data_IF_284036309187
#
_entry.id   IF_284036309187
#
_cell.length_a   1.000
_cell.length_b   1.000
_cell.length_c   1.000
_cell.angle_alpha   90.00
_cell.angle_beta   90.00
_cell.angle_gamma   90.00
#
_symmetry.space_group_name_H-M   'P 1'
#
loop_
_entity.id
_entity.type
_entity.pdbx_description
1 polymer ?
#
# COMPACT_ATOMS: atom_id res chain seq x y z
N UNK A 1 30.38 23.01 -13.84
CA UNK A 1 30.00 24.43 -12.47
C UNK A 1 28.80 24.73 -12.44
N UNK A 2 28.12 24.94 -12.98
CA UNK A 2 26.72 25.68 -12.62
C UNK A 2 25.69 24.91 -11.84
N UNK A 3 25.99 22.93 -12.10
CA UNK A 3 25.04 22.03 -11.83
C UNK A 3 25.47 21.99 -10.18
N UNK A 4 26.73 21.78 -9.23
CA UNK A 4 26.25 21.64 -8.29
C UNK A 4 25.71 22.61 -7.39
N UNK A 5 25.85 23.97 -8.27
CA UNK A 5 25.73 25.03 -7.67
C UNK A 5 24.00 24.96 -7.15
N UNK A 6 23.11 24.58 -8.18
CA UNK A 6 21.80 24.30 -8.28
C UNK A 6 21.45 23.32 -7.39
N UNK A 7 21.75 22.04 -7.07
CA UNK A 7 21.93 21.57 -5.39
C UNK A 7 21.71 21.95 -4.67
N UNK A 8 22.58 22.99 -4.27
CA UNK A 8 22.96 23.63 -3.01
C UNK A 8 22.25 25.04 -2.91
N UNK A 9 21.42 25.22 -3.77
CA UNK A 9 20.28 26.67 -3.99
C UNK A 9 19.06 25.67 -3.33
N UNK A 10 19.15 24.54 -3.85
CA UNK A 10 17.82 23.47 -3.65
C UNK A 10 17.86 23.29 -2.04
N UNK A 11 19.14 22.43 -1.52
CA UNK A 11 19.19 22.51 -0.08
C UNK A 11 19.13 24.15 0.86
N UNK A 12 19.42 25.09 0.37
CA UNK A 12 19.66 26.76 1.30
C UNK A 12 18.02 26.79 1.10
N UNK A 13 17.02 26.44 -0.12
CA UNK A 13 15.76 26.78 0.10
C UNK A 13 14.60 26.01 0.66
N UNK A 14 15.46 24.60 1.11
CA UNK A 14 14.76 23.75 1.88
C UNK A 14 13.86 22.96 0.95
N UNK A 15 14.01 23.15 -0.31
CA UNK A 15 13.48 22.20 -0.92
C UNK A 15 14.29 20.69 -0.93
N UNK A 16 15.59 20.54 -0.59
CA UNK A 16 16.22 18.90 -0.63
C UNK A 16 16.70 19.74 0.67
N UNK A 17 16.80 17.97 1.42
CA UNK A 17 17.91 17.93 2.37
C UNK A 17 19.15 17.20 2.05
N UNK A 18 20.11 17.50 3.40
CA UNK A 18 21.51 16.60 2.69
C UNK A 18 21.96 15.06 2.51
N UNK A 19 20.31 14.55 3.29
CA UNK A 19 20.26 13.35 2.46
C UNK A 19 19.90 12.85 1.26
N UNK A 20 19.32 14.11 0.73
CA UNK A 20 18.90 13.65 -0.82
C UNK A 20 19.90 14.18 -1.48
N UNK A 21 20.73 15.45 -1.13
CA UNK A 21 21.94 15.70 -2.15
C UNK A 21 23.12 14.81 -1.97
N UNK A 22 23.08 14.18 -0.73
CA UNK A 22 24.52 12.97 -0.49
C UNK A 22 23.83 11.28 -1.53
N UNK A 23 22.46 11.48 -1.55
CA UNK A 23 22.40 10.16 -2.51
C UNK A 23 22.46 10.87 -4.08
N UNK A 24 21.86 12.51 -4.13
CA UNK A 24 22.17 12.38 -5.89
C UNK A 24 23.74 12.13 -6.28
N UNK A 25 24.47 12.67 -5.41
CA UNK A 25 26.40 12.48 -5.75
C UNK A 25 26.69 11.12 -5.57
N UNK A 26 25.80 9.93 -4.76
CA UNK A 26 26.60 8.72 -4.79
C UNK A 26 25.86 8.20 -6.47
N UNK A 27 24.73 8.66 -6.41
CA UNK A 27 23.92 7.87 -7.38
C UNK A 27 25.04 8.37 -8.92
N UNK A 28 24.96 9.62 -9.36
CA UNK A 28 25.73 11.04 -10.00
C UNK A 28 27.59 9.43 -10.14
N UNK A 29 27.75 9.11 -8.90
CA UNK A 29 29.17 8.49 -8.82
C UNK A 29 29.52 7.29 -9.45
N UNK A 30 28.18 6.89 -9.68
CA UNK A 30 28.05 5.09 -10.02
C UNK A 30 27.37 5.47 -11.42
N UNK A 31 27.26 6.43 -11.75
CA UNK A 31 26.82 6.83 -13.40
C UNK A 31 28.14 7.40 -13.85
N UNK A 32 29.34 7.18 -13.28
CA UNK A 32 30.81 7.82 -14.25
C UNK A 32 30.75 9.29 -14.68
N UNK A 33 29.66 9.84 -14.47
CA UNK A 33 29.63 11.32 -14.64
C UNK A 33 28.64 11.95 -14.14
N UNK A 34 28.78 13.27 -14.18
CA UNK A 34 28.03 14.41 -13.79
C UNK A 34 26.73 14.71 -14.35
N UNK A 35 25.22 13.63 -15.14
CA UNK A 35 24.51 14.27 -15.85
C UNK A 35 23.85 14.86 -14.76
N UNK A 36 23.09 16.22 -14.83
CA UNK A 36 22.50 16.89 -14.28
C UNK A 36 20.77 16.38 -14.56
N UNK A 37 20.16 16.03 -15.02
CA UNK A 37 19.04 15.59 -15.40
C UNK A 37 18.80 13.72 -13.94
N UNK A 38 20.24 13.25 -13.82
CA UNK A 38 20.32 12.11 -13.14
C UNK A 38 20.43 12.98 -12.09
N UNK A 39 21.02 13.74 -11.57
CA UNK A 39 21.31 14.35 -9.87
C UNK A 39 20.15 15.08 -9.15
N UNK A 40 19.53 15.57 -10.09
CA UNK A 40 18.41 16.16 -10.09
C UNK A 40 17.43 15.30 -9.73
N UNK A 41 16.92 14.12 -10.27
CA UNK A 41 16.09 13.15 -10.13
C UNK A 41 16.08 12.29 -9.34
N UNK A 42 18.00 11.93 -8.94
CA UNK A 42 17.87 11.37 -7.82
C UNK A 42 17.79 11.82 -6.21
N UNK A 43 17.90 13.48 -6.41
CA UNK A 43 17.92 14.16 -5.15
C UNK A 43 16.16 14.42 -4.84
N UNK A 44 15.97 14.79 -5.83
CA UNK A 44 14.01 14.73 -6.28
C UNK A 44 13.00 13.35 -5.52
N UNK A 45 13.51 12.30 -6.20
CA UNK A 45 12.98 11.02 -5.58
C UNK A 45 13.28 10.39 -4.64
N UNK A 46 14.72 11.18 -3.85
CA UNK A 46 14.57 10.61 -2.92
C UNK A 46 13.97 11.66 -1.60
N UNK A 47 13.85 12.55 -2.05
CA UNK A 47 12.50 13.44 -1.29
C UNK A 47 11.56 13.75 -1.37
N UNK A 48 11.05 12.75 -2.50
CA UNK A 48 9.82 12.62 -2.89
C UNK A 48 9.40 11.09 -1.74
N UNK A 49 10.06 9.98 -1.36
CA UNK A 49 10.25 9.35 -0.61
C UNK A 49 10.61 9.60 0.98
N UNK A 50 10.77 10.36 0.79
CA UNK A 50 10.98 11.00 2.65
C UNK A 50 9.63 11.34 2.97
N UNK A 51 8.91 11.75 2.29
CA UNK A 51 7.60 12.08 2.00
C UNK A 51 6.38 11.26 1.82
N UNK A 52 6.46 10.34 1.83
CA UNK A 52 5.71 9.11 1.65
C UNK A 52 5.69 8.85 0.50
N UNK A 53 5.60 9.30 -0.62
CA UNK A 53 5.69 8.83 -2.12
C UNK A 53 6.30 7.96 -2.50
N UNK A 54 5.90 6.92 -3.47
CA UNK A 54 6.52 5.53 -3.45
C UNK A 54 7.32 6.02 -5.37
N UNK A 55 7.08 7.27 -6.14
CA UNK A 55 7.48 6.88 -6.96
C UNK A 55 7.76 8.78 -7.25
N UNK A 56 8.52 8.99 -7.85
CA UNK A 56 8.45 11.19 -8.71
C UNK A 56 7.71 10.63 -10.37
N UNK A 57 6.86 11.24 -10.22
CA UNK A 57 5.77 11.45 -11.51
C UNK A 57 6.22 12.20 -12.05
N UNK A 58 7.33 12.00 -13.27
CA UNK A 58 8.27 13.22 -14.09
C UNK A 58 7.31 14.07 -14.79
N UNK A 59 5.85 13.58 -15.25
CA UNK A 59 4.97 14.07 -16.64
C UNK A 59 4.28 15.51 -15.13
N UNK A 60 4.47 15.38 -14.23
CA UNK A 60 3.42 16.31 -12.98
C UNK A 60 4.86 17.05 -13.02
N UNK A 61 6.45 16.79 -12.60
CA UNK A 61 7.27 17.88 -12.83
C UNK A 61 7.90 18.57 -13.39
N UNK A 62 8.04 18.24 -14.96
CA UNK A 62 8.63 18.64 -16.05
C UNK A 62 7.84 20.11 -15.88
N UNK A 63 9.19 21.05 -16.47
CA UNK A 63 8.99 22.19 -16.37
C UNK A 63 8.65 23.29 -15.06
N UNK A 64 8.16 21.99 -13.99
CA UNK A 64 7.97 23.04 -12.71
C UNK A 64 9.01 23.80 -12.56
N UNK A 65 9.02 24.91 -11.71
CA UNK A 65 9.78 25.79 -11.09
C UNK A 65 9.64 25.52 -9.42
N UNK A 66 11.29 24.90 -9.29
CA UNK A 66 11.71 24.31 -7.93
C UNK A 66 11.97 25.57 -6.86
N UNK A 67 12.65 26.63 -7.71
CA UNK A 67 12.91 27.65 -6.98
C UNK A 67 12.58 28.78 -7.46
N UNK A 68 11.75 30.11 -7.08
CA UNK A 68 11.71 31.19 -8.00
C UNK A 68 13.19 31.66 -8.08
N UNK A 69 13.10 32.51 -9.10
CA UNK A 69 14.00 33.72 -9.32
C UNK A 69 13.93 34.71 -8.34
N UNK A 70 15.01 34.89 -7.43
CA UNK A 70 14.99 36.12 -6.60
C UNK A 70 16.71 36.55 -6.65
N UNK A 71 16.09 38.34 -6.65
CA UNK A 71 17.72 38.93 -6.81
C UNK A 71 18.38 38.25 -7.82
N UNK A 72 17.71 38.79 -9.48
CA UNK A 72 18.33 38.39 -10.80
C UNK A 72 19.26 37.18 -10.57
N UNK A 73 18.47 35.92 -10.16
CA UNK A 73 18.95 34.60 -10.65
C UNK A 73 17.65 34.12 -11.08
N UNK A 74 18.23 32.90 -12.66
CA UNK A 74 16.95 32.54 -12.66
C UNK A 74 16.64 31.70 -12.11
N UNK A 75 15.32 31.38 -12.59
CA UNK A 75 14.42 30.11 -11.82
C UNK A 75 15.15 28.98 -11.87
N UNK A 76 15.16 28.52 -10.95
CA UNK A 76 15.37 26.71 -11.44
C UNK A 76 14.24 26.00 -11.89
N UNK A 77 14.12 25.09 -12.80
CA UNK A 77 12.98 24.72 -13.43
C UNK A 77 13.38 23.62 -14.25
N UNK A 78 12.52 22.60 -13.21
CA UNK A 78 12.48 20.91 -14.15
C UNK A 78 13.07 21.22 -15.64
N UNK A 79 13.81 20.14 -16.00
CA UNK A 79 13.31 19.51 -17.44
C UNK A 79 12.92 19.55 -17.91
N UNK A 80 12.76 19.58 -19.19
CA UNK A 80 11.84 19.51 -20.08
C UNK A 80 11.40 17.39 -20.16
N UNK A 81 10.02 16.99 -19.97
CA UNK A 81 10.06 15.84 -19.97
C UNK A 81 10.43 14.84 -21.01
N UNK A 82 10.76 15.00 -22.22
CA UNK A 82 11.64 14.27 -22.99
C UNK A 82 12.79 14.14 -23.12
N UNK A 83 13.45 15.60 -22.92
CA UNK A 83 14.89 15.78 -22.30
C UNK A 83 15.70 14.75 -20.81
N UNK A 84 14.75 15.11 -20.84
CA UNK A 84 14.69 14.55 -18.89
C UNK A 84 14.65 12.96 -19.15
N UNK A 85 13.50 12.16 -19.83
CA UNK A 85 13.67 10.65 -19.63
C UNK A 85 14.72 10.20 -20.09
N UNK A 86 15.28 10.71 -21.41
CA UNK A 86 16.01 11.08 -22.53
C UNK A 86 17.27 10.81 -21.76
N UNK A 87 17.47 11.78 -20.96
CA UNK A 87 19.12 12.17 -19.85
C UNK A 87 19.24 10.68 -19.00
N UNK A 88 17.89 10.20 -18.57
CA UNK A 88 17.57 9.38 -17.81
C UNK A 88 17.74 7.49 -17.74
N UNK A 89 17.13 7.63 -19.14
CA UNK A 89 17.57 6.47 -20.10
C UNK A 89 18.75 6.18 -20.62
N UNK A 90 19.48 6.82 -20.84
CA UNK A 90 20.78 6.99 -21.27
C UNK A 90 21.58 6.36 -20.10
N UNK A 91 21.58 6.55 -18.86
CA UNK A 91 22.37 6.51 -17.86
C UNK A 91 22.76 5.03 -17.47
N UNK A 92 23.51 4.50 -16.86
CA UNK A 92 23.65 2.99 -16.49
C UNK A 92 23.48 2.45 -15.20
N UNK A 93 22.48 3.41 -14.43
CA UNK A 93 22.06 3.31 -12.91
C UNK A 93 20.39 3.72 -12.97
N UNK A 94 19.94 3.82 -14.22
CA UNK A 94 18.74 4.02 -14.66
C UNK A 94 18.13 2.59 -14.94
N UNK A 95 17.47 1.35 -14.73
CA UNK A 95 16.96 0.40 -15.25
C UNK A 95 15.30 0.68 -16.00
N UNK A 96 14.86 -0.17 -16.40
CA UNK A 96 13.35 -0.56 -16.96
C UNK A 96 12.50 -1.19 -15.60
N UNK A 97 11.65 -1.08 -15.58
CA UNK A 97 10.64 -2.08 -14.71
C UNK A 97 11.50 -3.88 -15.03
N UNK A 98 12.01 -4.49 -13.81
CA UNK A 98 12.28 -6.07 -14.13
C UNK A 98 14.28 -5.66 -14.00
N UNK A 99 14.47 -4.84 -14.24
CA UNK A 99 16.15 -4.44 -14.11
C UNK A 99 16.55 -4.46 -12.70
N UNK A 100 17.36 -5.14 -11.95
CA UNK A 100 18.49 -4.83 -11.03
C UNK A 100 19.47 -3.43 -11.04
N UNK A 101 18.65 -2.42 -11.30
CA UNK A 101 19.19 -1.01 -10.88
C UNK A 101 19.03 0.26 -9.95
N UNK A 102 19.85 0.91 -9.41
CA UNK A 102 19.40 1.62 -8.25
C UNK A 102 17.81 2.56 -8.57
N UNK A 103 18.03 3.39 -9.69
CA UNK A 103 16.61 3.61 -10.40
C UNK A 103 15.91 2.98 -11.04
N UNK A 104 14.78 2.98 -11.28
CA UNK A 104 13.49 2.51 -12.22
C UNK A 104 12.88 3.21 -12.73
N UNK A 105 12.96 3.48 -14.10
CA UNK A 105 12.09 4.40 -15.02
C UNK A 105 11.04 3.45 -15.68
N UNK A 106 9.94 3.95 -15.40
CA UNK A 106 8.73 3.23 -16.41
C UNK A 106 7.84 3.87 -17.44
N UNK A 107 7.74 2.95 -18.04
CA UNK A 107 6.62 3.56 -19.09
C UNK A 107 5.91 4.64 -19.05
N UNK A 108 5.20 4.91 -17.98
CA UNK A 108 4.30 6.05 -17.91
C UNK A 108 5.53 7.55 -17.38
N UNK A 109 6.51 7.46 -17.25
CA UNK A 109 7.83 8.54 -17.05
C UNK A 109 7.57 8.49 -15.24
N UNK A 110 7.54 7.19 -14.82
CA UNK A 110 7.75 7.61 -13.35
C UNK A 110 9.16 6.92 -12.61
N UNK A 111 9.66 7.61 -12.37
CA UNK A 111 10.61 7.44 -11.60
C UNK A 111 10.74 6.62 -9.67
N UNK A 112 11.61 5.51 -9.81
CA UNK A 112 11.42 4.80 -8.38
C UNK A 112 12.98 4.64 -7.47
N UNK A 113 13.55 4.78 -6.54
CA UNK A 113 13.97 3.76 -6.13
C UNK A 113 13.76 2.20 -6.23
N UNK A 114 14.74 1.16 -7.01
CA UNK A 114 14.57 -0.01 -7.14
C UNK A 114 13.67 -0.75 -6.05
N UNK A 115 14.00 -0.09 -5.13
CA UNK A 115 13.47 -0.92 -3.75
C UNK A 115 12.01 -0.84 -3.61
N UNK A 116 11.32 0.58 -3.75
CA UNK A 116 10.09 0.60 -3.26
C UNK A 116 9.52 0.21 -4.82
N UNK A 117 10.05 0.27 -6.21
CA UNK A 117 9.44 -0.51 -7.25
C UNK A 117 9.77 -1.95 -7.37
N UNK A 118 10.21 -2.66 -6.32
CA UNK A 118 10.19 -3.92 -6.22
C UNK A 118 9.14 -4.37 -5.12
N UNK A 119 8.88 -3.22 -4.07
CA UNK A 119 7.85 -3.57 -3.19
C UNK A 119 6.38 -3.43 -3.98
N UNK A 120 6.63 -2.30 -4.62
CA UNK A 120 5.34 -2.17 -5.48
C UNK A 120 4.67 -3.69 -6.35
N UNK A 121 5.76 -3.62 -7.06
CA UNK A 121 5.87 -5.33 -7.95
C UNK A 121 5.13 -6.56 -6.90
N UNK A 122 5.98 -6.79 -6.12
CA UNK A 122 5.71 -7.97 -5.16
C UNK A 122 4.43 -7.88 -4.74
N UNK A 123 3.25 -6.35 -4.33
CA UNK A 123 2.91 -6.52 -3.63
C UNK A 123 1.47 -6.68 -4.50
N UNK A 124 1.56 -5.91 -5.81
CA UNK A 124 0.56 -6.25 -6.91
C UNK A 124 0.90 -7.52 -7.09
N UNK A 125 1.51 -8.25 -7.54
CA UNK A 125 1.47 -9.97 -7.70
C UNK A 125 0.85 -10.77 -6.70
N UNK A 126 1.55 -10.10 -5.34
CA UNK A 126 0.40 -11.08 -4.97
C UNK A 126 -0.87 -11.14 -3.96
N UNK A 127 -1.19 -9.92 -4.33
CA UNK A 127 -2.70 -9.45 -4.86
C UNK A 127 -3.45 -10.14 -6.36
N UNK A 128 -2.60 -9.77 -7.32
CA UNK A 128 -3.20 -10.77 -8.75
C UNK A 128 -3.39 -12.19 -8.35
N UNK A 129 -2.13 -12.64 -7.16
CA UNK A 129 -2.51 -14.51 -7.11
C UNK A 129 -3.45 -14.88 -6.12
N UNK A 130 -3.74 -14.03 -5.32
CA UNK A 130 -4.91 -14.42 -4.64
C UNK A 130 -6.06 -14.09 -5.22
N UNK A 131 -6.09 -12.81 -6.11
CA UNK A 131 -7.44 -12.52 -6.57
C UNK A 131 -7.60 -13.38 -7.75
N UNK A 132 -7.02 -14.42 -8.50
CA UNK A 132 -6.63 -15.26 -9.83
C UNK A 132 -7.33 -16.96 -8.84
N UNK A 133 -6.70 -16.85 -8.14
CA UNK A 133 -7.32 -18.13 -7.61
C UNK A 133 -8.39 -18.15 -6.93
N UNK A 134 -9.69 -18.63 -8.11
CA UNK A 134 -10.74 -19.50 -7.97
C UNK A 134 -10.99 -20.65 -7.22
N UNK A 135 -11.23 -20.76 -5.82
CA UNK A 135 -11.73 -22.22 -5.49
C UNK A 135 -12.69 -22.74 -6.19
N UNK A 136 -12.59 -23.87 -5.74
CA UNK A 136 -13.72 -24.94 -6.53
C UNK A 136 -14.61 -24.40 -5.78
N UNK A 137 -15.81 -24.50 -7.20
CA UNK A 137 -17.36 -24.18 -6.71
C UNK A 137 -18.07 -24.63 -5.48
N UNK A 138 -18.03 -23.55 -4.52
CA UNK A 138 -17.98 -23.99 -2.75
C UNK A 138 -19.20 -23.75 -2.60
N UNK A 139 -19.69 -25.35 -2.80
CA UNK A 139 -21.13 -25.71 -2.20
C UNK A 139 -21.34 -25.48 -0.39
N UNK A 140 -21.91 -24.38 -0.30
CA UNK A 140 -21.86 -24.06 0.89
C UNK A 140 -23.59 -24.26 1.46
N UNK A 141 -23.78 -25.56 2.61
CA UNK A 141 -25.18 -26.21 2.87
C UNK A 141 -25.69 -24.93 3.45
N UNK A 142 -26.70 -25.09 3.17
CA UNK A 142 -27.06 -23.92 4.28
C UNK A 142 -27.24 -22.24 4.52
N UNK A 143 -26.24 -21.70 3.50
CA UNK A 143 -25.64 -20.79 3.14
C UNK A 143 -26.79 -19.50 3.60
N UNK A 144 -27.58 -19.45 2.68
CA UNK A 144 -28.73 -18.67 2.82
C UNK A 144 -29.34 -18.22 4.31
N UNK A 145 -29.82 -19.55 5.23
CA UNK A 145 -30.43 -19.73 5.83
C UNK A 145 -29.00 -18.67 7.45
N UNK A 146 -27.42 -19.16 7.31
CA UNK A 146 -27.03 -18.56 7.95
C UNK A 146 -26.87 -17.23 8.00
N UNK A 147 -26.94 -16.76 6.44
CA UNK A 147 -27.07 -15.57 6.11
C UNK A 147 -27.99 -14.52 6.81
N UNK A 148 -29.19 -15.48 6.55
CA UNK A 148 -30.03 -14.53 7.04
C UNK A 148 -30.05 -14.61 8.95
N UNK A 149 -29.69 -15.73 9.17
CA UNK A 149 -29.63 -15.45 11.00
C UNK A 149 -28.88 -14.80 11.29
N UNK A 150 -27.17 -14.35 10.76
CA UNK A 150 -26.38 -13.39 11.11
C UNK A 150 -26.72 -11.93 10.38
N UNK A 151 -27.34 -11.70 9.18
CA UNK A 151 -28.03 -10.29 9.22
C UNK A 151 -29.33 -10.38 9.06
N UNK A 152 -30.27 -10.37 10.38
CA UNK A 152 -31.29 -9.95 10.91
C UNK A 152 -31.62 -8.54 10.28
N UNK A 153 -32.56 -8.31 9.43
CA UNK A 153 -33.01 -6.85 8.84
C UNK A 153 -32.22 -6.89 7.72
N UNK A 154 -31.98 -7.11 7.02
CA UNK A 154 -31.57 -7.24 5.99
C UNK A 154 -32.74 -6.06 5.25
N UNK A 155 -32.41 -4.91 4.52
CA UNK A 155 -33.63 -3.77 3.76
C UNK A 155 -34.60 -4.72 3.26
N UNK A 156 -35.92 -4.23 3.92
CA UNK A 156 -37.17 -4.83 2.68
C UNK A 156 -37.11 -4.26 1.17
N UNK A 157 -36.22 -3.07 1.12
CA UNK A 157 -35.39 -2.29 -0.04
C UNK A 157 -34.37 -1.71 0.17
N UNK A 158 -33.43 -2.55 -1.00
CA UNK A 158 -32.43 -2.01 -0.80
C UNK A 158 -31.14 -3.29 -0.54
N UNK A 159 -29.63 -3.39 -1.16
CA UNK A 159 -28.89 -3.69 -0.98
C UNK A 159 -28.08 -4.19 0.87
N UNK A 160 -27.91 -5.14 1.49
CA UNK A 160 -27.15 -5.42 2.58
C UNK A 160 -25.78 -5.47 1.84
N UNK A 161 -25.26 -4.30 1.94
CA UNK A 161 -23.54 -4.18 1.53
C UNK A 161 -22.88 -5.16 2.55
N UNK A 162 -23.53 -5.51 3.86
CA UNK A 162 -22.72 -6.18 5.10
C UNK A 162 -22.98 -7.69 4.74
N UNK A 163 -23.65 -8.07 3.94
CA UNK A 163 -24.28 -9.01 3.77
C UNK A 163 -23.43 -9.51 2.22
N UNK A 164 -23.28 -8.47 1.71
CA UNK A 164 -22.56 -8.62 0.70
C UNK A 164 -21.10 -8.81 0.81
N UNK A 165 -20.65 -7.73 1.73
CA UNK A 165 -19.02 -8.48 2.12
C UNK A 165 -18.91 -9.85 2.69
N UNK A 166 -19.66 -10.04 3.46
CA UNK A 166 -19.71 -11.60 4.01
C UNK A 166 -19.68 -12.59 2.79
N UNK A 167 -20.63 -12.79 1.88
CA UNK A 167 -20.56 -13.41 0.85
C UNK A 167 -19.27 -13.40 0.10
N UNK A 168 -18.91 -11.75 -0.13
CA UNK A 168 -17.88 -12.23 -0.95
C UNK A 168 -16.49 -12.72 -0.36
N UNK A 169 -16.30 -12.73 0.79
CA UNK A 169 -15.09 -12.56 2.03
C UNK A 169 -15.24 -14.35 2.02
N UNK A 170 -15.95 -15.38 2.34
CA UNK A 170 -16.31 -16.95 1.77
C UNK A 170 -15.89 -16.77 0.56
N UNK A 171 -16.03 -16.65 -0.40
CA UNK A 171 -15.88 -16.75 -1.70
C UNK A 171 -14.42 -16.30 -2.40
N UNK A 172 -13.86 -15.37 -1.57
CA UNK A 172 -12.29 -15.27 -2.16
C UNK A 172 -11.65 -15.03 -1.27
N UNK A 173 -10.58 -15.87 -1.41
CA UNK A 173 -9.22 -15.67 -0.73
C UNK A 173 -8.23 -14.43 -0.54
N UNK A 174 -8.73 -13.62 -0.98
CA UNK A 174 -9.04 -11.96 -1.06
C UNK A 174 -9.50 -10.93 -0.88
N UNK A 175 -9.87 -10.45 0.47
CA UNK A 175 -11.07 -9.27 0.41
C UNK A 175 -10.89 -8.03 1.24
N UNK A 176 -10.93 -6.89 0.52
CA UNK A 176 -10.77 -5.56 1.38
C UNK A 176 -12.57 -5.12 1.47
N UNK A 177 -12.78 -4.95 2.60
CA UNK A 177 -13.87 -4.37 2.95
C UNK A 177 -13.55 -3.09 3.51
N UNK A 178 -14.17 -2.03 2.99
CA UNK A 178 -13.87 -0.28 2.89
C UNK A 178 -15.66 0.26 3.66
N UNK A 179 -15.13 0.98 4.33
CA UNK A 179 -16.70 1.93 4.51
C UNK A 179 -15.92 2.96 5.87
N UNK A 180 -16.32 4.21 6.22
CA UNK A 180 -16.50 5.03 7.02
C UNK A 180 -16.86 5.15 8.35
N UNK A 181 -16.49 5.77 9.24
CA UNK A 181 -17.00 5.50 10.23
C UNK A 181 -17.87 4.83 10.75
N UNK A 182 -18.57 4.33 11.69
CA UNK A 182 -19.99 3.50 11.96
C UNK A 182 -20.14 2.84 11.32
N UNK A 183 -20.25 2.38 9.82
CA UNK A 183 -20.46 1.56 9.08
C UNK A 183 -21.26 -0.26 9.56
N UNK A 184 -20.40 -0.14 10.50
CA UNK A 184 -20.47 -1.57 11.34
C UNK A 184 -19.57 -2.61 11.05
N UNK A 185 -18.30 -2.31 9.90
CA UNK A 185 -17.60 -2.62 9.47
C UNK A 185 -17.03 -4.12 10.42
N UNK A 186 -16.64 -3.57 12.00
CA UNK A 186 -16.11 -4.83 12.97
C UNK A 186 -17.38 -5.70 13.34
N UNK A 187 -18.48 -5.43 13.17
CA UNK A 187 -19.55 -6.56 13.06
C UNK A 187 -19.76 -6.92 12.16
N UNK A 188 -19.27 -6.95 10.75
CA UNK A 188 -19.52 -7.53 9.54
C UNK A 188 -18.38 -8.91 10.19
N UNK A 189 -17.53 -8.43 10.55
CA UNK A 189 -15.75 -9.35 10.11
C UNK A 189 -16.43 -10.22 11.16
N UNK A 190 -17.01 -9.61 12.41
CA UNK A 190 -17.28 -11.06 13.57
C UNK A 190 -18.31 -12.03 12.85
N UNK A 191 -19.12 -11.46 11.99
CA UNK A 191 -20.16 -12.61 11.41
C UNK A 191 -19.78 -12.95 10.28
N UNK A 192 -18.65 -12.65 9.66
CA UNK A 192 -17.25 -13.23 8.75
C UNK A 192 -16.95 -14.41 9.58
N UNK A 193 -16.36 -14.19 10.91
CA UNK A 193 -15.46 -15.22 11.21
C UNK A 193 -16.48 -16.54 11.36
N UNK A 194 -17.43 -15.71 12.04
CA UNK A 194 -18.69 -17.25 11.99
C UNK A 194 -18.75 -17.64 11.29
N UNK A 195 -19.37 -17.45 9.80
CA UNK A 195 -19.65 -17.97 8.87
C UNK A 195 -18.44 -18.94 8.26
N UNK A 196 -17.39 -18.34 8.39
CA UNK A 196 -16.00 -19.26 7.97
C UNK A 196 -16.07 -20.24 8.97
N UNK A 197 -15.95 -20.36 10.20
CA UNK A 197 -15.65 -21.80 11.42
C UNK A 197 -16.85 -22.29 11.07
N UNK A 198 -17.81 -22.02 10.93
CA UNK A 198 -19.50 -22.61 10.79
C UNK A 198 -19.30 -23.44 9.42
N UNK A 199 -18.78 -22.86 8.55
CA UNK A 199 -18.39 -23.68 7.01
C UNK A 199 -17.24 -24.81 7.21
N UNK A 200 -16.74 -24.17 8.29
CA UNK A 200 -14.94 -25.24 7.80
C UNK A 200 -15.09 -26.81 8.72
N UNK A 201 -16.25 -27.23 9.60
CA UNK A 201 -16.46 -28.62 9.84
C UNK A 201 -15.72 -28.90 11.01
N UNK A 202 -15.07 -29.96 10.66
CA UNK A 202 -13.56 -30.45 11.59
C UNK A 202 -12.60 -30.12 11.12
N UNK A 203 -12.49 -29.12 10.13
CA UNK A 203 -10.87 -28.91 9.78
C UNK A 203 -10.83 -27.58 9.77
N UNK A 204 -10.66 -26.88 11.58
CA UNK A 204 -10.61 -25.53 11.54
C UNK A 204 -9.81 -24.61 11.17
N UNK A 205 -9.89 -23.41 10.59
CA UNK A 205 -8.67 -22.54 10.25
C UNK A 205 -8.60 -21.68 11.11
N UNK A 206 -7.09 -21.80 11.03
CA UNK A 206 -5.88 -20.65 11.89
C UNK A 206 -6.38 -19.47 11.34
N UNK A 207 -7.10 -18.57 12.35
CA UNK A 207 -7.74 -16.79 12.43
C UNK A 207 -6.59 -15.95 13.37
N UNK A 208 -6.25 -15.31 12.37
CA UNK A 208 -5.22 -14.44 13.41
C UNK A 208 -5.57 -13.13 12.97
N UNK A 209 -6.05 -12.30 14.02
CA UNK A 209 -6.43 -10.48 14.17
C UNK A 209 -5.29 -9.52 14.61
N UNK A 210 -5.11 -8.77 13.72
CA UNK A 210 -3.74 -7.96 13.86
C UNK A 210 -4.09 -6.38 13.36
N UNK A 211 -3.87 -5.84 13.78
CA UNK A 211 -3.84 -4.10 13.25
C UNK A 211 -2.15 -3.69 13.46
N UNK A 212 -1.85 -2.44 12.44
CA UNK A 212 -0.70 -1.94 12.31
C UNK A 212 0.15 -1.47 13.47
N UNK A 213 -0.96 -0.76 14.23
CA UNK A 213 -0.66 -0.72 15.52
C UNK A 213 -0.98 -0.87 16.63
N UNK A 214 -0.49 -1.11 18.17
CA UNK A 214 -1.27 -1.82 19.32
C UNK A 214 -2.73 -1.07 19.62
N UNK A 215 -2.59 0.33 19.54
CA UNK A 215 -3.82 0.99 19.72
C UNK A 215 -5.15 0.37 19.18
N UNK A 216 -5.00 0.13 17.55
CA UNK A 216 -5.12 -0.37 16.71
C UNK A 216 -5.73 -1.77 16.87
N UNK A 217 -4.87 -2.63 17.56
CA UNK A 217 -4.91 -4.06 18.05
C UNK A 217 -5.89 -4.23 19.00
N UNK A 218 -5.79 -3.75 19.63
CA UNK A 218 -6.41 -3.22 21.56
C UNK A 218 -7.92 -2.92 21.22
N UNK A 219 -8.12 -1.95 19.99
CA UNK A 219 -9.44 -1.49 19.86
C UNK A 219 -10.23 -3.32 18.79
N UNK A 220 -9.65 -3.31 18.07
CA UNK A 220 -10.00 -4.90 17.43
C UNK A 220 -10.55 -5.57 18.92
N UNK A 221 -9.73 -5.85 19.41
CA UNK A 221 -9.92 -7.34 20.44
C UNK A 221 -10.95 -6.78 20.87
N UNK A 222 -11.01 -5.69 21.50
CA UNK A 222 -12.28 -5.29 22.65
C UNK A 222 -13.69 -5.29 21.42
N UNK A 223 -13.90 -5.03 20.00
CA UNK A 223 -14.76 -4.87 19.38
C UNK A 223 -15.02 -6.30 19.03
N UNK A 224 -14.33 -7.07 18.73
CA UNK A 224 -14.55 -8.50 18.59
C UNK A 224 -14.90 -9.25 19.77
N UNK A 225 -14.69 -8.81 21.23
CA UNK A 225 -15.23 -9.22 22.30
C UNK A 225 -16.18 -9.07 22.35
N UNK A 226 -16.67 -7.89 22.11
CA UNK A 226 -18.23 -7.28 22.97
C UNK A 226 -19.19 -8.37 21.30
N UNK A 227 -18.86 -7.99 20.36
CA UNK A 227 -19.81 -8.58 19.35
C UNK A 227 -19.75 -9.67 19.61
N UNK A 228 -18.71 -10.52 20.10
CA UNK A 228 -18.69 -12.28 20.05
C UNK A 228 -20.12 -12.56 21.10
N UNK A 229 -19.97 -11.91 22.49
CA UNK A 229 -21.43 -11.97 22.96
C UNK A 229 -22.43 -11.83 22.64
N UNK A 230 -23.16 -11.37 21.21
CA UNK A 230 -24.27 -10.91 21.35
C UNK A 230 -24.83 -11.93 19.44
N UNK A 231 -23.46 -12.60 19.22
CA UNK A 231 -23.64 -13.38 17.81
C UNK A 231 -24.39 -14.50 18.24
N UNK A 232 -25.28 -14.93 17.18
CA UNK A 232 -26.38 -15.95 17.50
C UNK A 232 -25.81 -17.21 16.66
N UNK A 233 -24.65 -18.14 17.09
CA UNK A 233 -24.22 -19.13 16.59
C UNK A 233 -23.76 -20.16 17.54
N UNK A 234 -23.56 -21.30 17.39
CA UNK A 234 -23.49 -22.57 18.25
C UNK A 234 -21.98 -22.00 19.28
N UNK A 235 -22.30 -22.69 20.56
CA UNK A 235 -21.15 -22.52 21.81
C UNK A 235 -19.72 -22.61 20.85
N UNK A 236 -19.74 -23.89 20.61
CA UNK A 236 -18.68 -23.92 19.88
C UNK A 236 -18.02 -23.69 18.70
N UNK A 237 -18.29 -22.39 18.23
CA UNK A 237 -18.09 -21.86 17.10
C UNK A 237 -17.71 -20.57 17.56
N UNK A 238 -18.60 -20.07 18.42
CA UNK A 238 -18.64 -19.05 19.44
C UNK A 238 -17.03 -19.09 20.27
N UNK A 239 -16.81 -19.99 20.83
CA UNK A 239 -15.42 -20.19 21.71
C UNK A 239 -14.22 -20.04 20.59
N UNK A 240 -14.27 -20.64 19.42
CA UNK A 240 -13.41 -20.66 18.52
C UNK A 240 -12.95 -19.35 18.02
N UNK A 241 -13.88 -18.13 17.95
CA UNK A 241 -13.53 -17.16 17.46
C UNK A 241 -12.51 -16.28 18.16
N UNK A 242 -11.34 -15.93 17.80
CA UNK A 242 -10.21 -15.55 18.12
C UNK A 242 -10.59 -13.96 18.82
N UNK A 243 -9.84 -14.19 20.49
CA UNK A 243 -9.97 -12.76 20.97
C UNK A 243 -8.84 -11.88 20.97
N UNK A 244 -7.94 -12.66 20.53
CA UNK A 244 -6.23 -12.12 20.32
C UNK A 244 -5.97 -11.26 19.40
N UNK A 245 -5.88 -9.91 19.76
CA UNK A 245 -5.34 -9.36 18.46
C UNK A 245 -3.96 -8.75 18.70
N UNK A 246 -3.07 -8.87 17.84
CA UNK A 246 -1.76 -8.06 17.41
C UNK A 246 -1.32 -7.70 16.83
N UNK A 247 0.19 -6.66 16.74
CA UNK A 247 0.35 -5.91 15.71
C UNK A 247 0.90 -6.69 14.57
N UNK A 248 0.89 -6.25 13.66
CA UNK A 248 1.65 -7.09 12.14
C UNK A 248 2.51 -7.48 12.45
N UNK A 249 3.93 -6.56 13.17
CA UNK A 249 5.20 -6.84 13.07
C UNK A 249 5.32 -7.91 14.16
N UNK A 250 4.30 -7.90 14.93
CA UNK A 250 4.53 -9.13 16.30
C UNK A 250 4.28 -10.43 15.45
N UNK A 251 2.55 -10.31 15.03
CA UNK A 251 2.36 -11.56 14.10
C UNK A 251 3.44 -12.23 12.83
N UNK A 252 4.17 -11.03 12.86
CA UNK A 252 5.68 -11.70 11.41
C UNK A 252 6.85 -11.96 12.02
N UNK A 253 6.99 -11.82 13.28
CA UNK A 253 8.34 -11.95 14.23
C UNK A 253 8.84 -11.22 14.33
N UNK A 254 8.76 -9.95 13.75
CA UNK A 254 9.70 -9.12 13.63
C UNK A 254 9.83 -7.96 14.85
N UNK A 255 11.14 -8.46 15.77
CA UNK A 255 11.45 -7.81 17.20
C UNK A 255 12.18 -6.16 16.61
#
# INVERSE_FOLDING_TARGET
>A
MVKEEDLDRLLKNGVLSRLDIHFANFVAGLAEGPIWELSLSAALVSSATRQGHICLDLTTMAEKALVNGEDGQKPLTCPKLRDWCKGLINSSVVGNPGDYKPLILDGRCRLYLFRYWDYQERLADLIRSRVQDVDEPMDIPNLGERLARLFPGAPMEGIDWQQVAALTSIMKRFCVISGGPGTGKTTTVAKILTLLLEQSGRERPRIALCSPTGKGAARLQEAIQAVKLTLDCPDLVKEAIPTEASTIHRLLGAI
#
